data_IF_669311143599
#
_entry.id   IF_669311143599
#
_cell.length_a   1.000
_cell.length_b   1.000
_cell.length_c   1.000
_cell.angle_alpha   90.00
_cell.angle_beta   90.00
_cell.angle_gamma   90.00
#
_symmetry.space_group_name_H-M   'P 1'
#
loop_
_entity.id
_entity.type
_entity.pdbx_description
1 polymer ?
#
# COMPACT_ATOMS: atom_id res chain seq x y z
N UNK A 1 -2.16 9.29 -2.79
CA UNK A 1 -1.06 8.10 -2.68
C UNK A 1 0.10 7.69 -3.11
N UNK A 2 0.85 7.12 -2.24
CA UNK A 2 2.61 7.53 -2.79
C UNK A 2 2.74 6.56 -2.68
N UNK A 3 3.51 5.82 -3.89
CA UNK A 3 4.53 4.68 -3.69
C UNK A 3 5.66 4.91 -4.59
N UNK A 4 6.50 4.02 -4.57
CA UNK A 4 7.15 3.45 -5.91
C UNK A 4 6.73 3.69 -7.47
N UNK A 5 7.73 4.20 -7.89
CA UNK A 5 6.83 3.82 -9.60
C UNK A 5 7.32 2.60 -10.19
N UNK A 6 6.20 1.85 -9.38
CA UNK A 6 6.45 0.41 -9.64
C UNK A 6 4.51 -0.51 -9.27
N UNK A 7 4.52 -1.53 -9.96
CA UNK A 7 3.09 -2.00 -9.30
C UNK A 7 3.57 -1.99 -7.75
N UNK A 8 3.93 -3.20 -7.45
CA UNK A 8 4.11 -3.39 -6.22
C UNK A 8 3.37 -3.49 -4.85
N UNK A 9 3.06 -3.02 -3.83
CA UNK A 9 2.02 -3.19 -2.67
C UNK A 9 0.88 -2.61 -2.99
N UNK A 10 1.11 -1.25 -3.95
CA UNK A 10 0.35 0.07 -4.02
C UNK A 10 -0.94 -0.51 -4.83
N UNK A 11 -0.92 -1.67 -5.69
CA UNK A 11 -1.32 -1.79 -6.88
C UNK A 11 -3.19 -2.65 -6.28
N UNK A 12 -3.06 -3.18 -5.28
CA UNK A 12 -4.45 -3.11 -4.81
C UNK A 12 -5.43 -1.67 -4.37
N UNK A 13 -4.31 -0.88 -3.70
CA UNK A 13 -4.87 0.24 -3.49
C UNK A 13 -5.66 1.47 -4.64
N UNK A 14 -4.09 1.29 -6.08
CA UNK A 14 -4.77 2.04 -6.86
C UNK A 14 -6.03 1.27 -7.28
N UNK A 15 -6.05 -0.10 -7.43
CA UNK A 15 -7.51 -0.24 -7.98
C UNK A 15 -8.74 -0.43 -7.32
N UNK A 16 -8.51 -0.01 -5.76
CA UNK A 16 -9.79 0.08 -4.80
C UNK A 16 -10.27 1.86 -5.29
N UNK A 17 -9.22 2.97 -5.54
CA UNK A 17 -9.47 3.73 -5.30
C UNK A 17 -10.19 4.34 -6.69
N UNK A 18 -9.83 3.54 -7.93
CA UNK A 18 -10.61 3.92 -9.39
C UNK A 18 -11.80 2.90 -9.13
N UNK A 19 -12.28 2.30 -8.36
CA UNK A 19 -13.11 1.33 -8.25
C UNK A 19 -14.09 1.99 -7.69
N UNK A 20 -13.72 2.50 -6.82
CA UNK A 20 -14.79 3.46 -6.27
C UNK A 20 -14.82 5.16 -6.17
N UNK A 21 -14.33 5.42 -7.55
CA UNK A 21 -13.78 6.38 -8.30
C UNK A 21 -13.42 7.73 -6.81
N UNK A 22 -12.93 7.38 -6.32
CA UNK A 22 -11.94 8.24 -5.25
C UNK A 22 -10.88 8.90 -5.56
N UNK A 23 -10.96 10.67 -5.88
CA UNK A 23 -10.44 11.30 -6.62
C UNK A 23 -8.65 10.88 -5.71
N UNK A 24 -7.59 11.03 -6.49
CA UNK A 24 -6.65 10.59 -5.81
C UNK A 24 -5.35 11.43 -6.55
N UNK A 25 -4.54 11.80 -5.99
CA UNK A 25 -2.83 11.99 -6.67
C UNK A 25 -2.09 10.58 -6.51
N UNK A 26 -1.45 10.08 -7.37
CA UNK A 26 -0.90 9.29 -7.23
C UNK A 26 0.70 9.69 -7.88
N UNK A 27 1.07 9.93 -6.56
CA UNK A 27 2.93 10.26 -6.26
C UNK A 27 3.59 9.04 -6.42
N UNK A 28 4.31 8.96 -7.27
CA UNK A 28 5.19 7.60 -7.80
C UNK A 28 7.19 8.61 -7.06
N UNK A 29 7.50 7.87 -6.60
CA UNK A 29 8.97 8.05 -6.59
C UNK A 29 9.83 7.07 -7.31
N UNK A 30 10.55 7.50 -7.80
CA UNK A 30 11.64 6.80 -9.01
C UNK A 30 12.65 6.33 -8.44
N UNK A 31 12.70 5.39 -8.42
CA UNK A 31 14.39 4.96 -7.84
C UNK A 31 15.44 5.30 -9.40
N UNK A 32 16.61 6.00 -8.85
CA UNK A 32 17.51 6.15 -9.52
C UNK A 32 18.23 4.74 -10.76
N UNK A 33 18.93 4.71 -11.59
CA UNK A 33 19.42 3.64 -12.26
C UNK A 33 20.18 2.79 -11.93
N UNK A 34 20.35 1.65 -12.36
CA UNK A 34 21.47 0.41 -11.72
C UNK A 34 23.27 1.53 -11.78
N UNK A 35 24.32 0.86 -10.89
CA UNK A 35 23.40 -0.21 -10.03
C UNK A 35 23.40 0.75 -8.73
N UNK A 36 23.41 1.64 -8.39
CA UNK A 36 23.13 2.69 -7.34
C UNK A 36 21.57 2.39 -7.42
N UNK A 37 20.58 2.34 -8.09
CA UNK A 37 19.07 2.59 -7.35
C UNK A 37 18.96 3.64 -6.48
N UNK A 38 19.45 5.11 -6.67
CA UNK A 38 19.11 5.94 -5.38
C UNK A 38 17.57 6.31 -5.13
N UNK A 39 17.51 6.04 -3.67
CA UNK A 39 16.36 6.57 -3.23
C UNK A 39 15.73 7.60 -2.99
N UNK A 40 16.95 8.79 -2.80
CA UNK A 40 16.38 9.79 -2.95
C UNK A 40 15.62 10.86 -2.43
N UNK A 41 14.50 10.98 -3.71
CA UNK A 41 13.64 11.25 -3.61
C UNK A 41 12.54 10.79 -2.24
N UNK A 42 12.55 9.76 -1.77
CA UNK A 42 11.78 9.51 -0.74
C UNK A 42 12.51 9.91 0.42
N UNK A 43 13.45 9.31 -0.05
CA UNK A 43 14.05 9.38 1.68
C UNK A 43 14.36 11.37 2.10
N UNK A 44 14.57 12.01 1.48
CA UNK A 44 14.27 13.56 1.20
C UNK A 44 12.60 13.97 1.77
N UNK A 45 11.81 13.37 1.46
CA UNK A 45 10.76 13.27 1.91
C UNK A 45 10.07 13.11 2.91
N UNK A 46 10.50 11.86 3.05
CA UNK A 46 9.64 10.54 4.11
C UNK A 46 9.46 11.07 5.41
N UNK A 47 10.35 12.28 5.89
CA UNK A 47 10.29 12.78 7.44
C UNK A 47 9.34 14.10 7.69
N UNK A 48 9.18 14.57 6.40
CA UNK A 48 8.07 15.77 6.30
C UNK A 48 7.12 16.14 6.25
N UNK A 49 6.34 14.32 6.11
CA UNK A 49 4.91 13.94 5.75
C UNK A 49 4.30 14.51 6.71
N UNK A 50 4.75 14.05 8.04
CA UNK A 50 4.02 14.22 9.26
C UNK A 50 3.01 12.81 9.42
N UNK A 51 3.78 11.68 8.90
CA UNK A 51 3.13 9.85 9.03
C UNK A 51 3.81 9.87 10.23
N UNK A 52 2.57 8.77 11.12
CA UNK A 52 3.24 8.10 12.42
C UNK A 52 4.60 7.23 12.81
N UNK A 53 4.20 6.41 11.52
CA UNK A 53 5.36 5.32 11.11
C UNK A 53 5.30 5.85 9.43
N UNK A 54 6.44 6.90 9.00
CA UNK A 54 6.90 6.74 7.65
C UNK A 54 6.99 5.70 7.07
N UNK A 55 6.21 5.13 6.13
CA UNK A 55 6.62 3.95 4.91
C UNK A 55 5.79 4.37 3.92
N UNK A 56 6.09 3.24 2.72
CA UNK A 56 5.51 3.03 1.61
C UNK A 56 5.09 2.02 1.65
N UNK A 57 3.48 1.67 0.90
CA UNK A 57 2.89 2.70 0.73
C UNK A 57 2.14 3.95 1.41
N UNK A 58 1.82 5.12 1.41
CA UNK A 58 1.27 5.79 2.18
C UNK A 58 -0.30 6.51 1.47
N UNK A 59 -1.46 6.95 2.32
CA UNK A 59 -2.55 7.63 1.75
C UNK A 59 -2.60 8.88 2.63
N UNK A 60 -2.64 10.09 2.14
CA UNK A 60 -2.90 11.79 3.03
C UNK A 60 -4.25 11.97 2.30
N UNK A 61 -5.32 11.82 2.99
CA UNK A 61 -6.45 12.49 2.82
C UNK A 61 -7.09 13.44 3.56
N UNK A 62 -6.86 14.79 3.69
CA UNK A 62 -6.97 15.72 4.79
C UNK A 62 -6.05 15.28 6.25
N UNK A 63 -7.09 15.77 7.21
CA UNK A 63 -6.18 15.02 8.53
C UNK A 63 -5.64 13.80 8.41
N UNK A 64 -6.24 13.26 7.81
CA UNK A 64 -6.38 11.46 8.17
C UNK A 64 -4.69 11.72 7.31
N UNK A 65 -4.16 10.72 7.62
CA UNK A 65 -2.19 9.87 7.14
C UNK A 65 -2.15 8.58 7.75
N UNK A 66 -1.65 7.77 6.95
CA UNK A 66 -1.67 6.71 6.69
C UNK A 66 -0.70 5.96 5.99
N UNK A 67 -0.29 4.96 6.83
CA UNK A 67 1.07 3.79 6.38
C UNK A 67 0.08 2.18 6.68
N UNK A 68 0.85 1.38 6.01
CA UNK A 68 0.70 0.07 5.74
C UNK A 68 -0.46 -0.06 4.52
N UNK A 69 -0.36 -0.94 4.06
CA UNK A 69 -1.52 -1.13 2.75
C UNK A 69 -2.62 -1.90 2.96
N UNK A 70 -2.95 -2.62 4.24
CA UNK A 70 -4.39 -3.52 4.50
C UNK A 70 -4.93 -1.88 5.76
N UNK A 71 -4.03 -1.13 6.00
CA UNK A 71 -4.96 -0.45 6.71
C UNK A 71 -5.64 0.67 5.79
N UNK A 72 -4.68 0.95 4.90
CA UNK A 72 -4.99 1.98 3.77
C UNK A 72 -6.46 1.01 2.88
N UNK A 73 -6.38 -0.44 2.63
CA UNK A 73 -7.28 -0.53 2.38
C UNK A 73 -8.63 -0.64 2.92
N UNK A 74 -8.38 -1.01 4.20
CA UNK A 74 -9.52 -0.81 4.86
C UNK A 74 -10.08 0.37 5.39
N UNK A 75 -9.23 1.71 5.17
CA UNK A 75 -9.44 2.94 5.54
C UNK A 75 -10.34 3.48 4.08
N UNK A 76 -10.56 2.84 3.28
CA UNK A 76 -11.73 3.22 1.68
C UNK A 76 -12.17 2.21 1.78
N UNK A 77 -12.20 1.16 2.24
CA UNK A 77 -13.50 0.46 2.29
C UNK A 77 -14.38 0.38 2.87
N UNK A 78 -13.90 1.01 3.86
CA UNK A 78 -15.35 1.73 5.13
C UNK A 78 -15.71 2.94 4.91
N UNK A 79 -15.43 3.59 3.86
CA UNK A 79 -16.14 4.50 3.76
C UNK A 79 -16.94 4.18 2.09
N UNK A 80 -16.84 3.37 2.11
CA UNK A 80 -17.62 2.77 0.81
C UNK A 80 -18.50 1.08 1.02
N UNK A 81 -18.55 1.12 2.25
CA UNK A 81 -19.54 -0.23 2.85
C UNK A 81 -18.75 -1.70 2.31
N UNK A 82 -17.55 -1.72 1.71
CA UNK A 82 -16.80 -2.63 1.19
C UNK A 82 -16.30 -3.34 2.33
N UNK A 83 -16.72 -3.81 3.47
CA UNK A 83 -16.18 -4.53 4.36
C UNK A 83 -17.13 -5.69 4.84
N UNK A 84 -16.85 -6.20 5.88
CA UNK A 84 -17.73 -7.36 5.69
C UNK A 84 -18.77 -6.72 6.89
N UNK A 85 -20.29 -7.07 6.27
CA UNK A 85 -21.38 -6.56 7.18
C UNK A 85 -22.04 -7.41 8.31
N UNK A 86 -21.88 -8.95 7.88
CA UNK A 86 -21.46 -9.44 9.37
C UNK A 86 -20.61 -10.05 10.21
N UNK A 87 -20.49 -11.12 10.76
CA UNK A 87 -19.94 -11.42 11.79
C UNK A 87 -18.76 -12.60 10.86
N UNK A 88 -19.65 -13.49 10.01
CA UNK A 88 -19.04 -14.63 9.63
C UNK A 88 -18.45 -13.49 8.20
N UNK A 89 -18.83 -12.76 7.34
CA UNK A 89 -18.27 -12.22 6.58
C UNK A 89 -16.94 -11.30 6.66
N UNK A 90 -16.88 -10.69 7.90
CA UNK A 90 -15.89 -9.92 8.67
C UNK A 90 -14.66 -11.10 8.54
N UNK A 91 -14.56 -11.99 9.36
CA UNK A 91 -13.93 -13.13 9.67
C UNK A 91 -13.52 -13.69 8.62
N UNK A 92 -14.23 -13.64 7.48
CA UNK A 92 -13.34 -14.31 6.29
C UNK A 92 -12.82 -13.13 5.62
N UNK A 93 -13.47 -11.58 5.83
CA UNK A 93 -11.99 -10.78 5.26
C UNK A 93 -10.91 -10.79 5.90
N UNK A 94 -10.72 -11.07 7.39
CA UNK A 94 -9.73 -10.93 8.10
C UNK A 94 -8.52 -12.03 7.88
N UNK A 95 -9.68 -12.96 7.87
CA UNK A 95 -8.76 -14.49 7.53
C UNK A 95 -8.00 -14.64 5.88
N UNK A 96 -8.36 -13.86 5.08
CA UNK A 96 -8.03 -14.14 3.14
C UNK A 96 -7.35 -12.48 3.24
N UNK A 97 -7.18 -11.67 4.17
CA UNK A 97 -6.21 -10.31 4.05
C UNK A 97 -4.90 -11.28 4.59
N UNK A 98 -5.02 -11.57 5.93
CA UNK A 98 -4.26 -12.15 6.44
C UNK A 98 -3.03 -13.56 5.35
N UNK A 99 -3.92 -14.37 5.05
CA UNK A 99 -3.48 -15.70 4.22
C UNK A 99 -3.08 -14.91 2.87
N UNK A 100 -3.60 -13.80 2.08
CA UNK A 100 -3.02 -13.24 1.17
C UNK A 100 -1.76 -12.41 1.36
N UNK A 101 -1.70 -12.35 2.83
CA UNK A 101 -0.04 -11.67 2.94
C UNK A 101 1.01 -12.54 2.97
N UNK A 102 0.73 -13.54 3.60
CA UNK A 102 1.48 -14.49 3.91
C UNK A 102 1.71 -15.23 2.59
N UNK A 103 0.72 -15.30 1.59
CA UNK A 103 1.30 -15.92 0.09
C UNK A 103 1.97 -14.93 -0.48
N UNK A 104 2.00 -13.61 -0.53
CA UNK A 104 2.69 -12.80 -0.97
C UNK A 104 3.75 -12.28 -0.65
N UNK A 105 4.16 -12.47 0.83
CA UNK A 105 5.40 -12.60 1.05
C UNK A 105 6.39 -13.79 0.95
N UNK A 106 5.75 -15.05 1.01
CA UNK A 106 6.10 -16.13 0.64
C UNK A 106 7.01 -16.21 -1.23
N UNK A 107 5.93 -15.55 -2.10
CA UNK A 107 6.66 -15.02 -3.29
C UNK A 107 7.64 -13.89 -3.61
N UNK A 108 7.44 -13.18 -2.60
CA UNK A 108 8.88 -12.13 -2.54
C UNK A 108 9.84 -12.69 -2.22
N UNK A 109 9.87 -13.49 -1.02
CA UNK A 109 10.63 -13.87 -0.70
C UNK A 109 11.75 -14.88 -1.86
N UNK A 110 11.18 -15.05 -2.77
CA UNK A 110 11.57 -16.42 -3.99
C UNK A 110 11.61 -15.18 -4.60
N UNK A 111 11.18 -14.11 -5.28
CA UNK A 111 11.68 -13.65 -6.74
C UNK A 111 12.51 -12.73 -6.16
N UNK A 112 13.15 -12.33 -4.92
CA UNK A 112 14.30 -11.03 -4.47
C UNK A 112 15.39 -12.32 -4.04
N UNK A 113 15.80 -13.39 -3.66
CA UNK A 113 16.55 -14.39 -3.35
C UNK A 113 17.20 -14.80 -4.86
N UNK A 114 19.13 -14.08 -4.15
CA UNK A 114 20.19 -14.02 -5.26
C UNK A 114 20.43 -15.62 -5.24
N UNK A 115 20.06 -16.72 -4.94
CA UNK A 115 20.48 -17.99 -5.09
C UNK A 115 19.24 -18.82 -6.11
N UNK A 116 17.79 -18.00 -6.44
CA UNK A 116 17.21 -18.85 -6.92
C UNK A 116 17.06 -18.14 -8.71
#
# INVERSE_FOLDING_TARGET
LGYWDIRGLAHAIRLLLEYTETPYEDKLYSCGEAPDYDKSQWINEKEKLGLDFPNLPYLIDGPTKLTQSNAILRYIARKHNMCGETEEETLRVDMLENQIMDFRMSLVMVCYNPDF
#
